data_IF_614415661528
#
_entry.id   IF_614415661528
#
_cell.length_a   1.000
_cell.length_b   1.000
_cell.length_c   1.000
_cell.angle_alpha   90.00
_cell.angle_beta   90.00
_cell.angle_gamma   90.00
#
_symmetry.space_group_name_H-M   'P 1'
#
loop_
_entity.id
_entity.type
_entity.pdbx_description
1 polymer ?
#
# COMPACT_ATOMS: atom_id res chain seq x y z
N UNK A 1 -1.82 11.93 15.30
CA UNK A 1 -0.65 12.99 13.87
C UNK A 1 -0.25 13.84 15.12
N UNK A 2 -1.02 14.23 15.50
CA UNK A 2 -0.12 15.31 16.42
C UNK A 2 0.47 15.25 17.78
N UNK A 3 0.28 13.88 18.22
CA UNK A 3 1.31 13.34 19.68
C UNK A 3 2.26 12.77 19.11
N UNK A 4 2.60 12.33 17.64
CA UNK A 4 3.59 11.72 17.22
C UNK A 4 4.66 12.17 16.40
N UNK A 5 3.68 14.01 15.56
CA UNK A 5 4.52 14.91 15.41
C UNK A 5 5.29 15.88 16.18
N UNK A 6 4.89 15.77 17.65
CA UNK A 6 5.62 16.35 18.59
C UNK A 6 6.84 15.54 18.56
N UNK A 7 6.86 14.03 18.71
CA UNK A 7 7.58 13.04 18.83
C UNK A 7 8.38 13.82 17.86
N UNK A 8 8.06 13.95 16.81
CA UNK A 8 9.03 13.75 15.67
C UNK A 8 9.94 14.90 15.66
N UNK A 9 9.02 16.31 15.91
CA UNK A 9 9.84 17.39 16.51
C UNK A 9 11.03 17.42 17.08
N UNK A 10 10.43 16.48 18.34
CA UNK A 10 11.55 16.28 19.34
C UNK A 10 12.68 16.03 19.15
N UNK A 11 12.53 14.87 18.48
CA UNK A 11 13.74 14.20 18.38
C UNK A 11 14.48 14.27 16.86
N UNK A 12 14.72 15.28 16.30
CA UNK A 12 15.11 16.19 14.84
C UNK A 12 15.14 15.27 13.46
N UNK A 13 13.67 14.81 13.55
CA UNK A 13 13.96 14.29 12.09
C UNK A 13 13.51 15.40 11.22
N UNK A 14 14.86 14.97 10.15
CA UNK A 14 14.98 16.45 9.08
C UNK A 14 13.57 16.10 8.17
N UNK A 15 12.99 17.49 8.15
CA UNK A 15 12.15 17.13 6.75
C UNK A 15 12.16 17.42 5.61
N UNK A 16 11.64 17.18 4.61
CA UNK A 16 12.01 16.86 3.16
C UNK A 16 13.06 18.42 2.88
N UNK A 17 14.39 18.08 2.83
CA UNK A 17 15.13 19.06 2.03
C UNK A 17 15.15 18.86 0.08
N UNK A 18 15.06 20.02 -0.14
CA UNK A 18 15.16 19.66 -1.48
C UNK A 18 13.43 19.52 -2.29
N UNK A 19 13.60 19.95 -3.60
CA UNK A 19 12.23 20.54 -4.75
C UNK A 19 11.95 18.77 -4.97
N UNK A 20 13.17 17.74 -5.32
CA UNK A 20 12.65 16.33 -5.54
C UNK A 20 11.78 15.54 -4.33
N UNK A 21 12.47 15.72 -3.00
CA UNK A 21 11.86 15.29 -1.92
C UNK A 21 10.70 16.29 -1.86
N UNK A 22 9.76 17.04 -1.85
CA UNK A 22 8.60 17.89 -1.77
C UNK A 22 8.12 17.15 -2.79
N UNK A 23 8.80 17.00 -4.09
CA UNK A 23 7.81 16.63 -4.97
C UNK A 23 6.89 14.80 -5.14
N UNK A 24 8.00 14.17 -4.45
CA UNK A 24 7.77 12.95 -4.21
C UNK A 24 6.74 12.92 -3.18
N UNK A 25 6.59 13.68 -2.23
CA UNK A 25 5.72 13.83 -1.01
C UNK A 25 4.39 14.30 -1.81
N UNK A 26 4.28 15.19 -3.02
CA UNK A 26 3.22 15.94 -3.84
C UNK A 26 2.72 14.49 -4.39
N UNK A 27 3.36 13.91 -5.17
CA UNK A 27 2.78 12.42 -5.90
C UNK A 27 2.16 11.82 -4.82
N UNK A 28 2.90 11.17 -3.75
CA UNK A 28 2.25 10.34 -3.01
C UNK A 28 1.03 10.88 -2.68
N UNK A 29 0.95 12.13 -2.16
CA UNK A 29 -0.29 12.59 -1.63
C UNK A 29 -1.31 12.53 -2.24
N UNK A 30 -1.27 12.92 -3.86
CA UNK A 30 -2.33 13.31 -4.86
C UNK A 30 -2.81 11.40 -5.22
N UNK A 31 -1.67 11.22 -6.13
CA UNK A 31 -2.04 9.61 -6.45
C UNK A 31 -1.89 8.69 -5.78
N UNK A 32 -1.21 8.11 -4.48
CA UNK A 32 -1.10 7.16 -3.89
C UNK A 32 -2.09 7.56 -2.57
N UNK A 33 -3.10 8.65 -2.26
CA UNK A 33 -3.53 8.92 -1.45
C UNK A 33 -5.00 9.08 -1.81
N UNK A 34 -4.98 10.32 -2.26
CA UNK A 34 -6.39 11.04 -3.34
C UNK A 34 -7.11 10.18 -3.87
N UNK A 35 -6.43 9.52 -5.17
CA UNK A 35 -7.13 9.20 -6.32
C UNK A 35 -7.28 7.64 -6.16
N UNK A 36 -6.30 6.91 -5.51
CA UNK A 36 -6.08 5.50 -5.06
C UNK A 36 -7.70 5.30 -4.27
N UNK A 37 -7.80 6.19 -3.24
CA UNK A 37 -8.80 5.93 -1.96
C UNK A 37 -9.55 6.58 -2.72
N UNK A 38 -10.24 7.80 -3.73
CA UNK A 38 -11.58 7.66 -4.34
C UNK A 38 -11.82 6.98 -5.36
N UNK A 39 -11.12 6.33 -6.27
CA UNK A 39 -11.41 4.88 -6.93
C UNK A 39 -11.51 3.68 -6.15
N UNK A 40 -11.15 3.85 -4.69
CA UNK A 40 -11.44 2.73 -3.61
C UNK A 40 -12.88 2.79 -3.59
N UNK A 41 -13.50 4.11 -2.77
CA UNK A 41 -14.82 4.26 -2.39
C UNK A 41 -15.79 4.18 -3.74
N UNK A 42 -15.40 4.65 -5.05
CA UNK A 42 -16.23 4.63 -5.94
C UNK A 42 -16.75 3.33 -6.66
N UNK A 43 -14.93 2.38 -6.51
CA UNK A 43 -15.20 0.76 -6.71
C UNK A 43 -16.37 0.05 -5.78
N UNK A 44 -16.04 0.38 -4.15
CA UNK A 44 -17.06 -0.22 -3.12
C UNK A 44 -18.43 -0.04 -3.40
N UNK A 45 -18.92 1.47 -3.92
CA UNK A 45 -20.33 1.85 -4.12
C UNK A 45 -20.56 1.26 -5.13
N UNK A 46 -19.64 0.82 -6.35
CA UNK A 46 -20.48 -0.08 -7.57
C UNK A 46 -20.66 -1.53 -7.12
N UNK A 47 -19.92 -1.87 -6.85
CA UNK A 47 -19.91 -3.86 -6.44
C UNK A 47 -20.14 -4.04 -5.13
N UNK A 48 -20.50 -3.17 -4.46
CA UNK A 48 -20.76 -3.18 -2.79
C UNK A 48 -19.35 -3.93 -1.70
N UNK A 49 -19.45 -3.46 -0.53
CA UNK A 49 -18.62 -3.75 0.44
C UNK A 49 -18.02 -4.92 0.38
N UNK A 50 -19.20 -5.94 0.19
CA UNK A 50 -19.02 -7.32 0.93
C UNK A 50 -18.08 -8.18 -0.75
N UNK A 51 -18.34 -7.78 -1.72
CA UNK A 51 -17.44 -7.92 -3.16
C UNK A 51 -15.62 -7.08 -2.94
N UNK A 52 -16.10 -6.15 -2.95
CA UNK A 52 -15.10 -4.83 -3.02
C UNK A 52 -14.23 -5.46 -1.79
N UNK A 53 -14.42 -5.73 -0.69
CA UNK A 53 -13.60 -6.73 0.31
C UNK A 53 -12.60 -7.52 0.11
N UNK A 54 -12.78 -8.72 -1.19
CA UNK A 54 -12.14 -10.06 -1.57
C UNK A 54 -10.69 -9.40 -2.13
N UNK A 55 -11.21 -7.90 -2.91
CA UNK A 55 -9.88 -6.99 -3.62
C UNK A 55 -8.72 -6.65 -2.96
N UNK A 56 -8.93 -6.28 -1.48
CA UNK A 56 -7.84 -6.06 -0.58
C UNK A 56 -6.81 -7.23 -0.22
N UNK A 57 -7.23 -8.41 -0.52
CA UNK A 57 -6.06 -8.96 -0.21
C UNK A 57 -5.71 -9.82 -1.27
N UNK A 58 -5.45 -9.11 -2.95
CA UNK A 58 -4.78 -8.54 -3.46
C UNK A 58 -4.05 -8.04 -4.10
N UNK A 59 -3.89 -6.99 -3.01
CA UNK A 59 -3.04 -6.11 -2.71
C UNK A 59 -1.69 -6.24 -2.09
N UNK A 60 -1.12 -7.40 -1.19
CA UNK A 60 -0.22 -8.15 -1.45
C UNK A 60 0.80 -8.56 -2.65
N UNK A 61 -0.35 -9.26 -3.54
CA UNK A 61 0.49 -10.01 -4.29
C UNK A 61 0.96 -8.63 -5.70
N UNK A 62 -0.50 -7.95 -5.71
CA UNK A 62 0.20 -6.47 -6.64
C UNK A 62 1.58 -6.19 -5.98
N UNK A 63 2.01 -5.93 -4.89
CA UNK A 63 3.25 -5.13 -4.12
C UNK A 63 3.99 -6.22 -4.73
N UNK A 64 4.18 -7.43 -4.36
CA UNK A 64 4.79 -8.43 -4.69
C UNK A 64 5.56 -8.46 -6.21
N UNK A 65 4.44 -8.34 -7.26
CA UNK A 65 4.59 -8.00 -8.24
C UNK A 65 5.40 -7.06 -9.31
N UNK A 66 4.99 -5.50 -8.40
CA UNK A 66 5.58 -3.86 -8.57
C UNK A 66 6.94 -3.80 -8.36
N UNK A 67 7.02 -4.67 -6.99
CA UNK A 67 8.39 -4.07 -6.40
C UNK A 67 9.64 -5.60 -7.17
N UNK A 68 9.13 -6.57 -7.57
CA UNK A 68 10.05 -7.64 -8.78
C UNK A 68 10.03 -6.56 -10.45
N UNK A 69 8.86 -6.02 -10.70
CA UNK A 69 8.71 -5.43 -11.83
C UNK A 69 9.54 -3.89 -11.98
N UNK A 70 9.53 -3.39 -11.17
CA UNK A 70 9.88 -1.63 -11.10
C UNK A 70 10.95 -1.90 -10.37
N UNK A 71 11.26 -2.54 -9.25
CA UNK A 71 12.68 -2.59 -8.22
C UNK A 71 13.51 -3.26 -8.70
N UNK A 72 13.45 -4.39 -9.25
CA UNK A 72 14.24 -5.10 -9.94
C UNK A 72 14.40 -6.97 -8.87
N UNK A 73 14.11 -6.24 -7.91
CA UNK A 73 14.30 -7.36 -6.92
C UNK A 73 14.04 -8.68 -7.17
N UNK A 74 15.46 -9.31 -6.81
CA UNK A 74 15.25 -11.07 -6.87
C UNK A 74 14.49 -11.35 -6.94
N UNK A 75 13.63 -12.71 -7.05
CA UNK A 75 12.65 -13.20 -6.32
C UNK A 75 13.51 -14.53 -5.35
N UNK A 76 13.53 -14.27 -4.31
CA UNK A 76 13.90 -14.98 -3.73
C UNK A 76 12.89 -15.50 -2.77
N UNK A 77 13.36 -16.75 -1.73
CA UNK A 77 12.18 -17.58 -1.36
C UNK A 77 11.48 -16.58 -0.30
N UNK A 78 11.91 -15.73 0.26
CA UNK A 78 10.65 -14.79 0.67
C UNK A 78 9.91 -14.14 0.57
N UNK A 79 10.28 -14.01 -1.42
CA UNK A 79 8.84 -13.64 -1.94
C UNK A 79 7.87 -14.34 -2.36
N UNK A 80 8.50 -15.65 -2.42
CA UNK A 80 7.43 -16.88 -2.69
C UNK A 80 6.65 -17.51 -1.34
N UNK A 81 7.10 -17.70 -0.06
CA UNK A 81 7.08 -17.91 1.10
C UNK A 81 5.57 -16.53 1.62
N UNK A 82 5.72 -15.27 1.34
CA UNK A 82 5.18 -14.39 1.66
C UNK A 82 3.55 -14.38 0.58
N UNK A 83 4.30 -14.21 -0.46
CA UNK A 83 3.23 -14.35 -1.53
C UNK A 83 2.14 -15.49 -1.37
N UNK A 84 2.64 -16.96 -1.14
CA UNK A 84 1.55 -18.15 -0.33
C UNK A 84 1.04 -17.95 0.58
N UNK A 85 1.61 -17.32 1.86
CA UNK A 85 0.95 -17.03 3.32
C UNK A 85 -0.06 -16.21 3.03
N UNK A 86 0.21 -15.21 2.35
CA UNK A 86 -0.76 -13.92 1.59
C UNK A 86 -2.02 -15.13 0.73
N UNK A 87 -2.10 -15.63 -0.08
CA UNK A 87 -2.54 -16.45 -0.45
C UNK A 87 -3.75 -17.78 0.28
N UNK A 88 -3.02 -18.47 1.30
CA UNK A 88 -3.48 -19.38 1.98
C UNK A 88 -4.39 -18.33 2.93
N UNK A 89 -4.06 -17.01 3.42
CA UNK A 89 -5.09 -16.15 3.98
C UNK A 89 -6.27 -16.04 3.55
N UNK A 90 -6.02 -15.61 2.00
CA UNK A 90 -7.26 -15.07 1.20
C UNK A 90 -8.19 -16.51 1.14
N UNK A 91 -7.47 -17.50 1.14
CA UNK A 91 -8.07 -18.94 0.71
C UNK A 91 -9.46 -19.04 1.89
N UNK A 92 -8.60 -18.81 3.20
CA UNK A 92 -9.19 -19.06 4.09
C UNK A 92 -10.53 -18.05 4.59
N UNK A 93 -10.09 -16.69 4.41
CA UNK A 93 -10.82 -15.79 4.28
C UNK A 93 -12.68 -15.59 3.80
N UNK A 94 -11.92 -15.99 2.40
CA UNK A 94 -12.97 -16.28 1.37
C UNK A 94 -13.56 -17.76 1.51
N UNK A 95 -13.51 -18.58 2.39
CA UNK A 95 -14.27 -19.65 2.34
C UNK A 95 -15.44 -19.50 3.57
N UNK A 96 -15.83 -18.13 3.66
CA UNK A 96 -17.11 -17.74 5.19
C UNK A 96 -17.66 -17.08 4.24
#
# INVERSE_FOLDING_TARGET
MLPAFAWQAAHGTPLPSGAGAWAAVGFIAVFSSAIAHALWVWGVATIGPNRAGVFIHLMPLFGAAMAIAFLGEALGAFHVVGSALVLCGVFLAGRR
#
